data_IF_246363319000
#
_entry.id   IF_246363319000
#
_cell.length_a   1.000
_cell.length_b   1.000
_cell.length_c   1.000
_cell.angle_alpha   90.00
_cell.angle_beta   90.00
_cell.angle_gamma   90.00
#
_symmetry.space_group_name_H-M   'P 1'
#
loop_
_entity.id
_entity.type
_entity.pdbx_description
1 polymer ?
#
# COMPACT_ATOMS: atom_id res chain seq x y z
N UNK A 1 -15.09 9.70 -2.67
CA UNK A 1 -14.10 9.06 -3.17
C UNK A 1 -13.93 8.06 -4.50
N UNK A 2 -15.17 7.13 -4.91
CA UNK A 2 -15.54 6.41 -6.24
C UNK A 2 -14.71 7.09 -7.38
N UNK A 3 -14.99 7.81 -7.79
CA UNK A 3 -14.45 9.02 -8.60
C UNK A 3 -13.14 8.77 -8.87
N UNK A 4 -12.48 8.72 -7.85
CA UNK A 4 -10.71 8.43 -7.36
C UNK A 4 -10.33 7.39 -8.25
N UNK A 5 -11.32 6.46 -7.66
CA UNK A 5 -10.56 4.70 -8.02
C UNK A 5 -11.42 4.92 -9.70
N UNK A 6 -12.37 5.47 -10.03
CA UNK A 6 -12.86 5.20 -11.74
C UNK A 6 -11.62 6.26 -12.33
N UNK A 7 -11.26 7.31 -12.13
CA UNK A 7 -9.91 7.82 -12.73
C UNK A 7 -9.07 7.02 -12.51
N UNK A 8 -8.54 6.48 -11.32
CA UNK A 8 -7.20 5.47 -11.94
C UNK A 8 -7.42 4.01 -12.59
N UNK A 9 -8.26 3.45 -12.37
CA UNK A 9 -8.85 3.01 -13.19
C UNK A 9 -8.97 2.92 -14.95
N UNK A 10 -9.35 4.37 -15.16
CA UNK A 10 -9.18 5.01 -17.00
C UNK A 10 -7.56 5.19 -17.14
N UNK A 11 -6.67 5.76 -15.86
CA UNK A 11 -5.01 5.72 -16.34
C UNK A 11 -5.04 4.35 -16.70
N UNK A 12 -4.61 3.48 -15.32
CA UNK A 12 -3.88 2.31 -15.26
C UNK A 12 -4.98 1.63 -16.71
N UNK A 13 -6.20 1.76 -17.24
CA UNK A 13 -6.56 0.87 -18.83
C UNK A 13 -6.03 1.26 -20.15
N UNK A 14 -4.91 2.38 -19.82
CA UNK A 14 -3.83 2.91 -20.79
C UNK A 14 -2.81 2.51 -20.74
N UNK A 15 -2.18 2.44 -19.78
CA UNK A 15 -0.72 1.91 -18.97
C UNK A 15 -0.73 1.74 -17.53
N UNK A 16 -0.74 0.08 -17.69
CA UNK A 16 -0.88 0.05 -15.82
C UNK A 16 -0.12 1.10 -15.16
N UNK A 17 -0.76 1.19 -13.91
CA UNK A 17 -0.44 2.19 -13.01
C UNK A 17 0.22 1.72 -11.68
N UNK A 18 1.39 2.41 -10.73
CA UNK A 18 0.78 2.34 -9.29
C UNK A 18 1.04 3.14 -8.34
N UNK A 19 0.26 3.12 -7.55
CA UNK A 19 0.14 4.08 -6.69
C UNK A 19 0.62 3.32 -5.11
N UNK A 20 1.68 4.56 -4.67
CA UNK A 20 2.27 4.66 -3.64
C UNK A 20 1.56 4.91 -2.13
N UNK A 21 0.93 4.74 -1.58
CA UNK A 21 0.39 4.65 -0.39
C UNK A 21 1.30 4.88 0.83
N UNK A 22 2.20 5.59 1.23
CA UNK A 22 3.36 5.95 2.47
C UNK A 22 2.41 6.10 3.78
N UNK A 23 3.20 6.32 4.92
CA UNK A 23 2.78 6.41 6.19
C UNK A 23 0.88 5.88 6.56
N UNK A 24 1.07 4.83 6.07
CA UNK A 24 -0.55 4.29 6.44
C UNK A 24 -0.66 4.12 7.63
N UNK A 25 0.01 3.68 8.75
CA UNK A 25 0.12 3.64 10.27
C UNK A 25 -0.40 5.27 10.93
N UNK A 26 0.03 5.92 10.07
CA UNK A 26 -0.80 7.47 10.95
C UNK A 26 -2.03 8.02 10.23
N UNK A 27 -2.80 6.68 9.75
CA UNK A 27 -4.24 7.25 8.76
C UNK A 27 -4.91 6.88 9.77
N UNK A 28 -6.14 7.52 9.72
CA UNK A 28 -7.40 7.37 10.32
C UNK A 28 -8.04 6.12 10.01
N UNK A 29 -9.13 5.26 11.09
CA UNK A 29 -9.56 4.09 10.25
C UNK A 29 -10.55 4.08 9.20
N UNK A 30 -10.89 5.37 8.67
CA UNK A 30 -11.86 5.57 7.89
C UNK A 30 -11.11 5.66 6.38
N UNK A 31 -9.72 5.98 6.71
CA UNK A 31 -8.91 6.17 5.77
C UNK A 31 -7.89 4.56 5.67
N UNK A 32 -7.87 3.66 6.46
CA UNK A 32 -7.62 2.88 5.94
C UNK A 32 -8.68 1.53 5.68
N UNK A 33 -9.80 2.14 5.94
CA UNK A 33 -11.29 0.96 5.53
C UNK A 33 -11.57 1.51 3.82
N UNK A 34 -11.21 2.66 4.00
CA UNK A 34 -11.18 3.15 2.23
C UNK A 34 -9.68 2.56 1.69
N UNK A 35 -8.59 2.24 1.49
CA UNK A 35 -7.31 1.47 1.05
C UNK A 35 -7.54 0.20 0.99
N UNK A 36 -8.46 -0.88 2.07
CA UNK A 36 -9.10 -1.90 1.73
C UNK A 36 -9.83 -2.26 0.72
N UNK A 37 -10.95 -1.12 0.78
CA UNK A 37 -12.05 -1.33 -0.25
C UNK A 37 -11.41 -1.26 -1.93
N UNK A 38 -10.64 0.02 -1.64
CA UNK A 38 -9.62 0.35 -3.08
C UNK A 38 -9.01 -1.03 -3.38
N UNK A 39 -8.42 -1.88 -2.68
CA UNK A 39 -7.42 -2.54 -2.98
C UNK A 39 -8.32 -3.85 -3.50
N UNK A 40 -9.53 -4.39 -3.32
CA UNK A 40 -10.28 -5.16 -3.57
C UNK A 40 -11.16 -4.76 -4.82
N UNK A 41 -11.93 -3.28 -5.26
CA UNK A 41 -12.05 -2.89 -6.57
C UNK A 41 -11.35 -2.66 -7.26
N UNK A 42 -9.65 -2.47 -7.16
CA UNK A 42 -8.38 -2.76 -8.21
C UNK A 42 -8.27 -4.23 -8.83
N UNK A 43 -8.52 -5.00 -8.05
CA UNK A 43 -8.28 -6.08 -8.27
C UNK A 43 -7.62 -6.93 -9.72
N UNK A 44 -9.15 -6.09 -10.40
CA UNK A 44 -9.43 -6.93 -11.75
C UNK A 44 -8.95 -5.87 -12.49
N UNK A 45 -7.98 -4.58 -12.19
CA UNK A 45 -7.75 -3.57 -12.99
C UNK A 45 -6.26 -3.69 -13.05
N UNK A 46 -5.41 -3.08 -13.82
CA UNK A 46 -3.96 -2.88 -14.09
C UNK A 46 -3.67 -2.10 -13.01
N UNK A 47 -3.93 -1.98 -11.89
CA UNK A 47 -3.34 -1.06 -10.68
C UNK A 47 -2.40 -2.03 -9.83
N UNK A 48 -1.38 -1.40 -9.50
CA UNK A 48 -0.19 -1.89 -8.22
C UNK A 48 -0.72 -1.02 -7.39
N UNK A 49 -1.14 -1.35 -5.95
CA UNK A 49 -1.35 -0.71 -4.50
C UNK A 49 0.21 -0.95 -3.98
N UNK A 50 0.57 -0.15 -3.78
CA UNK A 50 2.20 -0.26 -2.83
C UNK A 50 1.73 0.89 -1.59
N UNK A 51 1.73 0.06 -0.12
CA UNK A 51 1.78 0.28 1.19
C UNK A 51 2.81 0.46 1.74
N UNK A 52 2.91 1.42 2.60
CA UNK A 52 3.98 1.05 3.44
C UNK A 52 3.63 1.66 4.93
N UNK A 53 3.42 0.64 5.61
CA UNK A 53 3.54 0.54 7.00
C UNK A 53 4.64 0.79 7.73
N UNK A 54 4.66 1.43 9.03
CA UNK A 54 5.35 1.01 10.18
C UNK A 54 5.18 -0.18 10.93
N UNK A 55 6.14 -1.02 11.90
CA UNK A 55 5.40 -1.93 12.65
C UNK A 55 5.78 -1.48 13.52
N UNK A 56 4.93 -1.70 14.50
CA UNK A 56 5.08 -1.31 16.18
C UNK A 56 4.40 -0.02 16.53
N UNK A 57 3.74 0.64 15.37
CA UNK A 57 3.32 2.03 15.77
C UNK A 57 1.51 2.22 15.82
N UNK A 58 0.98 1.29 15.12
CA UNK A 58 -0.52 1.23 14.79
C UNK A 58 -0.96 -0.66 14.74
N UNK A 59 -0.87 -1.50 16.00
CA UNK A 59 -1.51 -2.48 15.88
C UNK A 59 -2.59 -2.65 15.36
N UNK A 60 -3.96 -1.68 15.03
CA UNK A 60 -4.75 -2.04 14.77
C UNK A 60 -4.36 -2.06 12.88
N UNK A 61 -3.88 -1.46 12.25
CA UNK A 61 -3.14 -1.27 11.25
C UNK A 61 -2.35 -2.46 10.91
N UNK A 62 -1.48 -3.50 11.45
CA UNK A 62 -1.15 -4.48 11.35
C UNK A 62 -1.72 -5.64 11.49
N UNK A 63 -2.69 -5.25 12.36
CA UNK A 63 -3.92 -6.49 12.24
C UNK A 63 -4.62 -6.49 10.45
N UNK A 64 -5.45 -5.50 10.17
CA UNK A 64 -5.88 -5.55 9.50
C UNK A 64 -4.98 -5.89 8.07
N UNK A 65 -3.46 -5.03 7.76
CA UNK A 65 -3.00 -5.54 6.73
C UNK A 65 -2.48 -7.35 6.91
N UNK A 66 -2.26 -7.64 7.90
CA UNK A 66 -1.85 -8.87 7.93
C UNK A 66 -3.20 -10.25 7.88
N UNK A 67 -4.31 -9.50 8.27
CA UNK A 67 -6.33 -10.07 7.51
C UNK A 67 -5.96 -10.11 6.22
N UNK A 68 -5.34 -8.81 4.87
CA UNK A 68 -5.51 -9.11 3.71
C UNK A 68 -4.47 -9.88 3.37
N UNK A 69 -3.65 -10.18 3.77
CA UNK A 69 -2.77 -10.92 3.58
C UNK A 69 -2.92 -12.26 3.40
N UNK A 70 -3.43 -12.81 4.82
CA UNK A 70 -4.61 -13.95 4.21
C UNK A 70 -5.56 -13.96 3.75
N UNK A 71 -6.46 -13.15 2.98
CA UNK A 71 -7.32 -13.03 2.28
C UNK A 71 -6.78 -13.44 0.86
N UNK A 72 -5.39 -13.08 0.63
CA UNK A 72 -4.77 -12.99 -0.43
C UNK A 72 -5.16 -12.23 -1.37
N UNK A 73 -5.40 -10.96 -0.68
CA UNK A 73 -5.40 -9.72 -1.09
C UNK A 73 -4.70 -8.89 -1.09
N UNK A 74 -3.36 -9.14 -0.77
CA UNK A 74 -2.24 -8.34 -0.54
C UNK A 74 -0.85 -8.97 -0.49
N UNK A 75 0.39 -8.88 -0.87
CA UNK A 75 1.56 -9.15 -0.21
C UNK A 75 2.19 -8.64 0.48
N UNK A 76 2.89 -9.27 1.77
CA UNK A 76 3.80 -8.59 2.55
C UNK A 76 5.36 -8.53 2.15
N UNK A 77 6.17 -6.78 2.31
CA UNK A 77 7.23 -7.39 1.82
C UNK A 77 7.83 -6.53 3.69
N UNK A 78 8.62 -7.82 4.09
CA UNK A 78 9.84 -7.10 5.30
C UNK A 78 10.57 -6.37 5.05
N UNK A 79 10.50 -4.91 5.36
CA UNK A 79 11.92 -4.14 5.38
C UNK A 79 12.52 -4.38 6.53
N UNK A 80 14.13 -4.58 6.61
CA UNK A 80 14.51 -4.58 7.86
C UNK A 80 15.32 -3.16 7.48
N UNK A 81 16.20 -2.55 8.78
CA UNK A 81 16.81 -1.66 8.67
C UNK A 81 17.71 -1.52 7.86
N UNK A 82 18.41 -0.55 7.45
CA UNK A 82 19.49 -0.47 6.25
C UNK A 82 20.66 -0.84 7.71
N UNK A 83 21.96 -1.56 6.45
CA UNK A 83 22.71 -1.60 7.14
C UNK A 83 23.46 -0.77 7.12
N UNK A 84 24.82 -0.93 7.75
CA UNK A 84 25.90 0.35 7.81
C UNK A 84 26.36 0.68 6.08
N UNK A 85 26.55 -0.35 5.72
CA UNK A 85 27.29 -0.25 3.86
C UNK A 85 26.45 0.19 3.09
N UNK A 86 24.70 -0.36 3.42
CA UNK A 86 23.53 0.81 2.32
C UNK A 86 23.60 2.05 2.74
N UNK A 87 23.49 2.54 4.17
CA UNK A 87 24.01 4.17 4.17
C UNK A 87 25.14 4.78 4.05
N UNK A 88 26.04 4.36 3.10
CA UNK A 88 27.47 5.03 2.95
C UNK A 88 26.89 6.10 1.76
N UNK A 89 27.16 7.47 2.08
CA UNK A 89 26.52 8.41 1.81
C UNK A 89 27.46 8.88 0.18
N UNK A 90 26.21 8.34 -0.90
CA UNK A 90 26.58 8.72 -2.50
C UNK A 90 27.20 7.79 -2.92
N UNK A 91 26.30 6.49 -3.74
CA UNK A 91 27.05 6.73 -5.25
C UNK A 91 26.59 7.32 -6.09
N UNK A 92 27.43 8.49 -6.41
CA UNK A 92 27.33 9.56 -7.38
C UNK A 92 27.66 8.67 -8.32
#
# INVERSE_FOLDING_TARGET
MEGALRLLIAIAGRRGSVVFLDDLHAADPETLQFVYQAARSLADHPVVLLAAIRTDENPSVEADAAAMVRAGLARAIELTPLDAEAVSPGAR
#
